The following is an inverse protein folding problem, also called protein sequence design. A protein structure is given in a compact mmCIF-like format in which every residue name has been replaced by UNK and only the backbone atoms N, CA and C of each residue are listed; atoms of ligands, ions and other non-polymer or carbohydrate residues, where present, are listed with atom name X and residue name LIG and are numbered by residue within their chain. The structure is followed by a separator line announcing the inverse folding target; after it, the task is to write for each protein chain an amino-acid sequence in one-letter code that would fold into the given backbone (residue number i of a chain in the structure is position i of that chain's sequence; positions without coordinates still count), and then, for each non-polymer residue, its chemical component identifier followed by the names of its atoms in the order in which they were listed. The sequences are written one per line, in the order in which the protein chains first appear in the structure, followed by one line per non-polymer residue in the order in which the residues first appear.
data_IF_181856202135
#
_entry.id   IF_181856202135
#
_cell.length_a   1.000
_cell.length_b   1.000
_cell.length_c   1.000
_cell.angle_alpha   90.00
_cell.angle_beta   90.00
_cell.angle_gamma   90.00
#
_symmetry.space_group_name_H-M   'P 1'
#
loop_
_entity.id
_entity.type
_entity.pdbx_description
1 polymer ?
#
# COMPACT_ATOMS: atom_id res chain seq x y z
N UNK A 1 8.22 -13.12 -9.01
CA UNK A 1 8.32 -13.20 -7.26
C UNK A 1 6.64 -12.04 -7.16
N UNK A 2 6.35 -12.61 -5.60
CA UNK A 2 5.36 -12.00 -5.28
C UNK A 2 5.58 -10.71 -4.23
N UNK A 3 5.85 -9.69 -4.52
CA UNK A 3 5.42 -8.25 -3.79
C UNK A 3 4.86 -7.94 -3.00
N UNK A 4 4.88 -7.51 -1.83
CA UNK A 4 4.18 -6.93 -0.55
C UNK A 4 4.51 -5.37 -0.69
N UNK A 5 3.78 -4.36 -0.37
CA UNK A 5 3.31 -3.62 0.33
C UNK A 5 2.47 -2.98 1.16
N UNK A 6 2.78 -2.20 2.49
CA UNK A 6 2.12 -1.69 3.29
C UNK A 6 1.79 -0.13 2.38
N UNK A 7 0.17 0.44 2.21
CA UNK A 7 0.22 1.34 1.93
C UNK A 7 -0.79 2.58 3.27
N UNK A 8 -0.13 3.14 3.89
CA UNK A 8 -0.01 3.80 4.94
C UNK A 8 -0.27 5.18 4.87
N UNK A 9 -1.32 6.11 5.46
CA UNK A 9 -1.88 7.11 5.27
C UNK A 9 -2.75 7.85 6.40
N UNK A 10 -3.15 9.07 6.24
CA UNK A 10 -4.50 9.67 7.02
C UNK A 10 -5.68 8.90 6.30
N UNK A 11 -6.43 9.16 7.29
CA UNK A 11 -8.11 8.65 6.84
C UNK A 11 -8.65 10.00 6.74
N UNK A 12 -8.14 9.68 5.09
CA UNK A 12 -9.22 10.93 3.96
C UNK A 12 -8.86 10.39 2.49
N UNK A 13 -9.32 11.37 1.41
CA UNK A 13 -9.01 10.84 0.38
C UNK A 13 -8.07 11.04 -0.51
N UNK A 14 -6.78 11.16 -0.03
CA UNK A 14 -5.78 11.33 -0.39
C UNK A 14 -4.81 9.74 0.44
N UNK A 15 -5.74 9.71 0.73
CA UNK A 15 -5.03 7.82 1.19
C UNK A 15 -6.15 6.68 0.44
N UNK A 16 -7.68 7.22 -0.15
CA UNK A 16 -8.39 6.31 -1.15
C UNK A 16 -7.91 6.29 -2.42
N UNK A 17 -6.88 7.45 -3.01
CA UNK A 17 -6.54 7.91 -4.04
C UNK A 17 -5.10 6.63 -4.15
N UNK A 18 -4.26 6.93 -3.10
CA UNK A 18 -3.17 5.90 -2.98
C UNK A 18 -3.68 4.83 -3.24
N UNK A 19 -4.60 4.14 -2.15
CA UNK A 19 -4.55 2.75 -2.78
C UNK A 19 -5.37 2.69 -3.91
N UNK A 20 -6.49 3.38 -4.32
CA UNK A 20 -6.94 3.22 -6.13
C UNK A 20 -5.72 3.46 -7.10
N UNK A 21 -4.56 4.19 -7.29
CA UNK A 21 -3.60 3.98 -7.92
C UNK A 21 -2.89 2.76 -8.04
N UNK A 22 -2.59 2.49 -6.78
CA UNK A 22 -2.26 1.01 -6.73
C UNK A 22 -3.08 -0.07 -7.44
N UNK A 23 -3.91 -0.19 -7.19
CA UNK A 23 -5.25 -1.06 -7.65
C UNK A 23 -5.50 -1.22 -9.15
N UNK A 24 -5.01 0.04 -9.79
CA UNK A 24 -5.03 0.56 -10.87
C UNK A 24 -3.47 0.00 -12.10
N UNK A 25 -2.59 -0.14 -11.58
CA UNK A 25 -1.12 -0.49 -11.22
C UNK A 25 -1.34 -2.06 -11.44
N UNK A 26 -2.37 -2.99 -11.21
CA UNK A 26 -2.22 -4.07 -10.91
C UNK A 26 -1.98 -5.05 -9.52
N UNK A 27 -2.08 -3.87 -8.76
CA UNK A 27 -1.81 -4.47 -7.47
C UNK A 27 -3.01 -5.50 -6.77
N UNK A 28 -3.42 -5.94 -6.18
CA UNK A 28 -4.51 -6.93 -4.86
C UNK A 28 -3.89 -6.28 -3.56
N UNK A 29 -5.81 -5.65 -3.02
CA UNK A 29 -5.29 -5.89 -1.68
C UNK A 29 -5.45 -7.35 -1.06
N UNK A 30 -4.65 -6.98 -0.07
CA UNK A 30 -4.16 -8.40 0.96
C UNK A 30 -4.56 -8.03 2.22
N UNK A 31 -6.30 -8.70 2.47
CA UNK A 31 -6.55 -9.09 3.72
C UNK A 31 -7.12 -7.01 4.05
N UNK A 32 -7.63 -7.13 5.37
CA UNK A 32 -8.45 -5.95 5.91
C UNK A 32 -7.95 -5.05 5.85
N UNK A 33 -8.19 -3.69 5.99
CA UNK A 33 -7.47 -2.38 6.57
C UNK A 33 -7.39 -2.09 7.88
N UNK A 34 -6.53 -1.71 8.14
CA UNK A 34 -6.03 -1.15 9.75
C UNK A 34 -5.95 0.62 10.35
N UNK A 35 -6.96 0.53 11.18
CA UNK A 35 -6.78 1.74 11.77
C UNK A 35 -5.91 1.98 12.65
N UNK A 36 -5.86 3.13 13.01
CA UNK A 36 -5.47 3.56 14.57
C UNK A 36 -5.69 5.10 14.30
N UNK A 37 -5.51 5.74 15.68
CA UNK A 37 -5.31 7.03 16.34
C UNK A 37 -4.13 7.63 16.57
N UNK A 38 -3.57 7.98 15.92
CA UNK A 38 -2.42 8.91 16.14
C UNK A 38 -2.66 10.16 16.97
N UNK A 39 -2.77 10.19 18.17
CA UNK A 39 -2.90 11.33 19.59
C UNK A 39 -1.59 12.42 19.86
N UNK A 40 -0.39 12.19 18.36
CA UNK A 40 0.61 13.30 18.19
C UNK A 40 -0.37 14.27 17.22
N UNK A 41 -0.75 13.92 15.93
CA UNK A 41 -0.77 14.66 15.42
C UNK A 41 -2.67 14.86 15.46
N UNK A 42 -3.40 14.29 15.98
CA UNK A 42 -5.05 14.36 16.24
C UNK A 42 -5.52 13.68 15.14
N UNK A 43 -5.32 12.63 13.93
CA UNK A 43 -5.92 12.40 12.99
C UNK A 43 -5.68 10.66 13.11
N UNK A 44 -6.97 10.28 12.49
CA UNK A 44 -6.74 8.76 12.35
C UNK A 44 -6.26 8.51 11.11
N UNK A 45 -5.36 7.34 11.34
CA UNK A 45 -4.26 6.42 10.50
C UNK A 45 -4.31 5.50 9.72
N UNK A 46 -4.46 5.12 8.27
CA UNK A 46 -5.16 4.27 7.85
C UNK A 46 -3.84 3.42 7.45
N UNK A 47 -4.37 1.92 7.40
CA UNK A 47 -3.12 0.85 6.05
C UNK A 47 -3.95 -0.09 5.66
N UNK A 48 -3.42 -0.31 4.82
CA UNK A 48 -3.77 -0.93 3.41
C UNK A 48 -3.15 -2.17 3.04
N UNK A 49 -2.85 -2.94 3.26
CA UNK A 49 -1.72 -4.42 2.76
C UNK A 49 -2.09 -4.62 1.07
N UNK A 50 -1.36 -4.39 0.22
CA UNK A 50 -1.54 -4.91 -1.27
C UNK A 50 -0.04 -5.64 -1.73
N UNK A 51 -0.56 -6.70 -2.31
CA UNK A 51 0.58 -8.02 -3.34
C UNK A 51 0.05 -7.25 -4.38
N UNK A 52 1.21 -7.70 -5.24
CA UNK A 52 1.27 -8.05 -6.55
C UNK A 52 2.17 -8.59 -7.24
N UNK A 53 1.76 -10.06 -8.41
CA UNK A 53 2.92 -10.53 -8.96
C UNK A 53 3.72 -9.85 -10.13
N UNK A 54 5.07 -10.23 -10.02
CA UNK A 54 5.59 -9.85 -10.77
C UNK A 54 6.39 -10.78 -11.64
N UNK A 55 6.50 -11.05 -12.78
CA UNK A 55 7.17 -11.91 -13.77
C UNK A 55 9.10 -11.77 -14.05
N UNK A 56 9.23 -12.86 -14.49
CA UNK A 56 10.94 -12.48 -14.71
C UNK A 56 11.93 -11.69 -14.11
N UNK A 57 11.60 -11.32 -12.56
CA UNK A 57 12.37 -10.55 -11.94
C UNK A 57 12.34 -11.41 -10.27
N UNK A 58 13.60 -11.23 -10.04
CA UNK A 58 14.27 -11.56 -8.21
C UNK A 58 13.74 -10.50 -7.64
N UNK A 59 13.93 -10.83 -6.69
CA UNK A 59 13.81 -9.18 -5.67
C UNK A 59 15.14 -8.81 -5.24
N UNK A 60 15.42 -7.68 -5.35
CA UNK A 60 16.32 -6.53 -4.96
C UNK A 60 15.50 -5.92 -3.99
N UNK A 61 16.39 -5.64 -2.78
CA UNK A 61 15.98 -4.34 -1.68
C UNK A 61 16.04 -2.97 -2.46
N UNK A 62 17.04 -2.84 -3.32
CA UNK A 62 17.10 -1.28 -4.16
C UNK A 62 15.96 -1.12 -4.74
N UNK A 63 15.06 -2.26 -5.21
CA UNK A 63 14.05 -2.23 -6.09
C UNK A 63 12.48 -1.00 -5.58
N UNK A 64 12.07 -0.15 -6.44
CA UNK A 64 11.02 0.67 -5.93
C UNK A 64 9.69 -0.10 -6.38
N UNK A 65 9.44 -0.53 -5.33
CA UNK A 65 8.30 -1.62 -5.25
C UNK A 65 6.50 -0.64 -5.96
N UNK A 66 7.05 0.81 -5.52
CA UNK A 66 5.77 1.11 -6.20
C UNK A 66 5.77 1.23 -7.79
N UNK A 67 6.98 1.47 -8.29
CA UNK A 67 6.93 1.38 -9.78
C UNK A 67 7.43 0.25 -10.62
N UNK A 68 6.94 -1.09 -9.95
CA UNK A 68 6.82 -2.46 -10.19
C UNK A 68 5.52 -2.56 -10.90
#
# INVERSE_FOLDING_TARGET
MKLYRLLTGVDDAAFCHKVSLALSKGWELAGSPAYAFDAKEGVMKCAQPVTKIVEGKDYDPAMKLGEQ
#
